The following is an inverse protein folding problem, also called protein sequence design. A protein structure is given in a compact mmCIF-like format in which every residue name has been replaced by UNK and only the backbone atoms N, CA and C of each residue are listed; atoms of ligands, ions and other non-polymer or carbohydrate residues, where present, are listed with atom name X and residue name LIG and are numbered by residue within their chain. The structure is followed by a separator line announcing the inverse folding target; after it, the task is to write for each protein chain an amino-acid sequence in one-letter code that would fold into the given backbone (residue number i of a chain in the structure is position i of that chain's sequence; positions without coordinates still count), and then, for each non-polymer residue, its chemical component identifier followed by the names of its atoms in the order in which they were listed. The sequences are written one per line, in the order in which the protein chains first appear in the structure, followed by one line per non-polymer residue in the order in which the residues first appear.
data_IF_161371294916
#
_entry.id   IF_161371294916
#
_cell.length_a   1.000
_cell.length_b   1.000
_cell.length_c   1.000
_cell.angle_alpha   90.00
_cell.angle_beta   90.00
_cell.angle_gamma   90.00
#
_symmetry.space_group_name_H-M   'P 1'
#
loop_
_entity.id
_entity.type
_entity.pdbx_description
1 polymer ?
#
# COMPACT_ATOMS: atom_id res chain seq x y z
N UNK A 1 27.13 -62.82 15.87
CA UNK A 1 27.89 -62.32 14.41
C UNK A 1 26.91 -61.25 13.82
N UNK A 2 26.95 -59.77 13.86
CA UNK A 2 25.84 -58.78 13.06
C UNK A 2 27.04 -57.83 13.14
N UNK A 3 27.61 -56.98 11.73
CA UNK A 3 28.35 -55.78 11.90
C UNK A 3 28.01 -54.42 11.90
N UNK A 4 28.96 -53.57 12.42
CA UNK A 4 28.63 -51.99 12.73
C UNK A 4 28.49 -51.51 11.34
N UNK A 5 27.67 -50.02 11.91
CA UNK A 5 27.43 -48.86 11.05
C UNK A 5 28.95 -48.19 10.75
N UNK A 6 28.42 -47.79 9.46
CA UNK A 6 29.58 -45.77 9.76
C UNK A 6 28.55 -44.88 8.65
N UNK A 7 28.07 -43.90 9.47
CA UNK A 7 27.74 -42.49 8.54
C UNK A 7 28.58 -41.60 8.14
N UNK A 8 28.45 -41.28 7.20
CA UNK A 8 29.67 -40.74 6.75
C UNK A 8 29.55 -39.15 7.02
N UNK A 9 29.65 -38.03 7.97
CA UNK A 9 29.62 -36.57 7.96
C UNK A 9 30.59 -35.64 7.15
N UNK A 10 29.83 -35.56 5.71
CA UNK A 10 31.21 -34.44 4.77
C UNK A 10 30.73 -33.23 5.92
N UNK A 11 31.78 -32.66 6.94
CA UNK A 11 32.19 -31.71 7.13
C UNK A 11 32.42 -30.72 5.61
N UNK A 12 31.58 -29.46 5.09
CA UNK A 12 31.95 -28.81 4.54
C UNK A 12 32.72 -27.51 5.35
N UNK A 13 34.30 -27.56 5.47
CA UNK A 13 34.65 -26.28 5.82
C UNK A 13 34.58 -25.28 5.21
N UNK A 14 33.93 -23.80 5.59
CA UNK A 14 33.14 -22.52 4.79
C UNK A 14 34.68 -21.74 4.51
N UNK A 15 35.84 -22.03 3.79
CA UNK A 15 36.69 -20.51 3.88
C UNK A 15 36.14 -19.71 3.53
N UNK A 16 36.40 -18.49 4.20
CA UNK A 16 36.10 -17.30 4.53
C UNK A 16 37.33 -16.72 3.45
N UNK A 17 37.11 -16.51 2.46
CA UNK A 17 37.89 -15.65 1.12
C UNK A 17 37.32 -14.39 1.58
N UNK A 18 38.91 -13.79 2.30
CA UNK A 18 38.76 -12.19 2.71
C UNK A 18 38.91 -11.52 1.33
N UNK A 19 37.99 -10.39 0.97
CA UNK A 19 37.44 -9.47 0.14
C UNK A 19 36.24 -9.58 -0.92
N UNK A 20 35.23 -10.64 -0.83
CA UNK A 20 34.07 -10.50 -1.14
C UNK A 20 33.28 -9.26 -0.37
N UNK A 21 33.21 -8.57 -1.11
CA UNK A 21 32.29 -6.98 -0.89
C UNK A 21 30.87 -7.59 -1.14
N UNK A 22 30.20 -7.85 0.22
CA UNK A 22 28.78 -8.60 -0.10
C UNK A 22 28.06 -7.69 -0.76
N UNK A 23 27.02 -7.83 -2.19
CA UNK A 23 26.93 -7.47 -3.34
C UNK A 23 25.28 -7.28 -2.73
N UNK A 24 25.18 -6.12 -2.29
CA UNK A 24 23.84 -5.69 -1.89
C UNK A 24 22.45 -6.14 -2.94
N UNK A 25 21.61 -6.96 -2.58
CA UNK A 25 20.70 -7.30 -3.33
C UNK A 25 19.99 -6.25 -4.09
N UNK A 26 19.62 -6.27 -5.34
CA UNK A 26 18.55 -5.49 -5.87
C UNK A 26 18.34 -6.03 -7.12
N UNK A 27 16.87 -5.98 -7.27
CA UNK A 27 16.51 -6.49 -8.44
C UNK A 27 15.72 -5.54 -9.16
N UNK A 28 15.40 -5.59 -10.77
CA UNK A 28 14.68 -4.38 -11.07
C UNK A 28 13.19 -5.12 -11.72
N UNK A 29 12.21 -4.73 -12.00
CA UNK A 29 10.53 -4.71 -12.89
C UNK A 29 10.64 -3.58 -13.55
N UNK A 30 10.40 -4.40 -15.13
CA UNK A 30 9.94 -3.69 -16.40
C UNK A 30 8.80 -2.51 -15.93
N UNK A 31 8.40 -1.46 -16.51
CA UNK A 31 6.95 -0.90 -16.45
C UNK A 31 5.94 -1.92 -16.92
N UNK A 32 4.95 -2.12 -15.70
CA UNK A 32 3.78 -2.75 -15.79
C UNK A 32 4.14 -4.35 -14.94
N UNK A 33 5.37 -4.82 -14.27
CA UNK A 33 5.73 -6.08 -14.06
C UNK A 33 5.60 -5.41 -11.98
N UNK A 34 4.82 -6.77 -11.98
CA UNK A 34 4.86 -6.74 -10.50
C UNK A 34 5.80 -7.97 -9.80
N UNK A 35 6.43 -7.96 -8.97
CA UNK A 35 7.33 -8.41 -7.92
C UNK A 35 7.41 -8.15 -6.49
N UNK A 36 7.94 -8.97 -5.32
CA UNK A 36 8.03 -9.08 -4.14
C UNK A 36 9.49 -9.44 -3.75
N UNK A 37 9.90 -8.48 -2.40
CA UNK A 37 11.11 -9.14 -1.51
C UNK A 37 10.22 -9.54 -0.24
N UNK A 38 10.90 -10.78 -0.16
CA UNK A 38 11.29 -11.51 0.75
C UNK A 38 12.30 -11.38 1.93
N UNK A 39 12.07 -11.58 2.95
CA UNK A 39 12.95 -11.69 4.76
C UNK A 39 12.48 -12.96 4.94
N UNK A 40 13.95 -13.52 5.74
CA UNK A 40 13.83 -14.72 6.20
C UNK A 40 13.34 -14.17 7.64
N UNK A 41 13.08 -15.33 8.34
CA UNK A 41 11.71 -14.94 9.80
C UNK A 41 13.05 -14.36 10.80
N UNK A 42 11.93 -13.56 11.33
CA UNK A 42 12.92 -12.56 12.62
C UNK A 42 13.88 -11.21 11.86
N UNK A 43 13.62 -11.12 10.23
CA UNK A 43 13.91 -10.39 9.92
C UNK A 43 13.08 -9.21 9.04
N UNK A 44 13.10 -7.80 8.99
CA UNK A 44 12.79 -7.12 8.73
C UNK A 44 13.42 -6.17 7.06
N UNK A 45 12.56 -6.02 5.96
CA UNK A 45 13.07 -5.34 4.89
C UNK A 45 13.59 -4.24 5.19
N UNK A 46 14.77 -3.63 4.71
CA UNK A 46 15.64 -1.66 4.84
C UNK A 46 15.57 -1.60 3.81
N UNK A 47 14.86 -0.87 3.07
CA UNK A 47 15.13 -0.38 1.36
C UNK A 47 15.98 0.85 1.31
N UNK A 48 17.40 0.79 0.53
CA UNK A 48 18.56 0.88 0.55
C UNK A 48 18.59 2.52 -0.30
N UNK A 49 17.71 2.05 -1.88
CA UNK A 49 18.09 2.74 -3.33
C UNK A 49 17.03 2.33 -3.91
N UNK A 50 16.24 3.06 -4.76
CA UNK A 50 14.76 2.69 -5.60
C UNK A 50 15.35 3.64 -7.09
N UNK A 51 15.20 3.49 -8.06
CA UNK A 51 15.03 4.76 -9.10
C UNK A 51 13.81 3.36 -9.84
N UNK A 52 12.64 4.26 -10.26
CA UNK A 52 11.43 4.45 -10.79
C UNK A 52 11.69 5.25 -12.35
N UNK A 53 11.78 4.54 -13.22
CA UNK A 53 12.45 5.65 -14.36
C UNK A 53 13.59 4.70 -15.54
N UNK A 54 14.60 6.03 -16.38
CA UNK A 54 15.76 5.23 -17.65
C UNK A 54 16.86 5.75 -16.54
N UNK A 55 17.36 4.77 -16.25
CA UNK A 55 18.49 5.26 -16.47
C UNK A 55 20.30 4.30 -16.71
N UNK A 56 19.54 3.25 -17.32
CA UNK A 56 20.67 2.33 -17.50
C UNK A 56 19.52 1.53 -18.93
N UNK A 57 20.05 1.04 -19.93
CA UNK A 57 19.95 0.93 -21.60
C UNK A 57 19.64 -0.97 -21.10
N UNK A 58 20.11 -0.97 -20.07
CA UNK A 58 20.38 -2.57 -20.25
C UNK A 58 19.60 -3.27 -19.43
N UNK A 59 19.07 -2.68 -18.74
CA UNK A 59 17.60 -3.09 -17.84
C UNK A 59 16.40 -2.93 -18.25
N UNK A 60 15.82 -3.84 -18.94
CA UNK A 60 14.51 -3.70 -19.49
C UNK A 60 14.72 -3.32 -20.95
N UNK A 61 15.40 -3.69 -21.81
CA UNK A 61 15.75 -3.16 -22.67
C UNK A 61 14.77 -2.76 -23.92
N UNK A 62 13.25 -3.35 -23.73
CA UNK A 62 12.23 -2.61 -24.69
C UNK A 62 11.80 -1.18 -24.34
N UNK A 63 11.93 -0.54 -25.96
CA UNK A 63 11.23 0.63 -26.12
C UNK A 63 12.11 1.58 -26.14
N UNK A 64 12.37 2.73 -26.09
CA UNK A 64 12.95 4.01 -25.98
C UNK A 64 14.07 3.98 -24.78
N UNK A 65 15.33 3.64 -24.68
CA UNK A 65 16.07 3.37 -23.53
C UNK A 65 17.62 4.51 -23.74
N UNK A 66 17.54 5.76 -24.80
CA UNK A 66 17.96 6.75 -24.47
C UNK A 66 18.10 7.77 -23.30
N UNK A 67 17.43 7.50 -22.57
CA UNK A 67 17.02 8.68 -21.54
C UNK A 67 17.83 8.07 -20.88
N UNK A 68 19.35 8.52 -19.77
CA UNK A 68 19.87 8.13 -18.67
C UNK A 68 19.43 8.59 -17.52
N UNK A 69 18.93 10.05 -17.28
CA UNK A 69 18.84 10.55 -16.30
C UNK A 69 17.19 10.72 -15.64
N UNK A 70 16.44 10.05 -16.20
CA UNK A 70 15.02 10.08 -15.78
C UNK A 70 14.92 9.18 -14.28
N UNK A 71 14.34 9.85 -13.74
CA UNK A 71 13.97 9.49 -12.33
C UNK A 71 12.73 10.06 -11.51
N UNK A 72 12.17 9.49 -11.11
CA UNK A 72 11.07 10.10 -10.45
C UNK A 72 11.72 9.91 -9.41
N UNK A 73 11.09 11.52 -8.71
CA UNK A 73 11.72 12.42 -7.37
C UNK A 73 11.07 11.76 -6.14
N UNK A 74 9.72 10.50 -6.36
CA UNK A 74 8.57 10.36 -5.00
C UNK A 74 9.38 9.16 -5.17
N UNK A 75 10.03 8.11 -6.06
CA UNK A 75 9.72 6.52 -6.12
C UNK A 75 10.77 5.92 -4.34
N UNK A 76 11.89 6.79 -4.20
CA UNK A 76 12.53 6.51 -3.09
C UNK A 76 11.92 6.18 -1.86
N UNK A 77 11.18 7.24 -1.45
CA UNK A 77 10.04 7.29 -0.17
C UNK A 77 9.14 6.42 -0.23
N UNK A 78 8.28 6.64 -1.56
CA UNK A 78 6.98 5.67 -1.70
C UNK A 78 7.27 3.98 -1.48
N UNK A 79 8.63 3.35 -1.74
CA UNK A 79 9.00 2.51 -1.97
C UNK A 79 9.55 1.91 0.00
N UNK A 80 10.29 3.04 0.13
CA UNK A 80 10.79 3.29 1.74
C UNK A 80 9.38 2.96 2.31
N UNK A 81 8.36 3.72 1.91
CA UNK A 81 7.52 3.79 3.48
C UNK A 81 6.57 2.62 3.01
N UNK A 82 6.26 1.47 1.57
CA UNK A 82 5.58 0.22 1.71
C UNK A 82 6.13 -0.82 2.21
N UNK A 83 7.72 -1.28 1.76
CA UNK A 83 8.48 -1.84 2.41
C UNK A 83 9.21 -2.29 3.46
N UNK A 84 9.77 -0.61 4.28
CA UNK A 84 10.50 -0.84 5.29
C UNK A 84 9.53 -1.66 6.59
N UNK A 85 10.44 -2.15 7.82
CA UNK A 85 10.33 -2.62 8.38
C UNK A 85 9.27 -4.13 8.42
N UNK A 86 8.70 -4.08 7.03
CA UNK A 86 7.83 -5.37 6.72
C UNK A 86 8.75 -6.60 6.60
N UNK A 87 8.62 -7.95 6.46
CA UNK A 87 9.47 -8.99 5.94
C UNK A 87 9.22 -9.13 4.38
N UNK A 88 7.39 -9.37 4.12
CA UNK A 88 7.46 -9.30 2.84
C UNK A 88 6.73 -7.60 2.30
N UNK A 89 7.15 -7.64 0.59
CA UNK A 89 6.50 -6.48 0.44
C UNK A 89 6.25 -6.40 -1.23
N UNK A 90 5.04 -6.40 -1.21
CA UNK A 90 4.98 -6.34 -3.12
C UNK A 90 5.00 -5.14 -3.99
N UNK A 91 5.65 -5.07 -5.14
CA UNK A 91 5.83 -3.83 -5.33
C UNK A 91 4.81 -4.19 -7.31
N UNK A 92 4.96 -2.91 -7.63
CA UNK A 92 3.87 -2.79 -8.99
C UNK A 92 4.81 -1.48 -9.67
N UNK A 93 5.77 -1.97 -10.87
CA UNK A 93 6.12 -1.04 -11.23
C UNK A 93 5.35 0.13 -12.39
N UNK A 94 4.41 0.48 -11.83
CA UNK A 94 3.36 1.63 -12.83
C UNK A 94 3.04 3.24 -12.74
N UNK A 95 3.23 3.64 -13.74
CA UNK A 95 2.92 5.31 -13.50
C UNK A 95 2.21 5.99 -12.35
N UNK A 96 1.02 5.06 -12.17
CA UNK A 96 -0.15 4.94 -11.24
C UNK A 96 0.04 5.09 -9.63
N UNK A 97 1.51 4.59 -9.62
CA UNK A 97 2.16 4.41 -8.11
C UNK A 97 3.15 5.19 -8.07
N UNK A 98 3.99 5.59 -9.09
CA UNK A 98 5.39 6.55 -9.40
C UNK A 98 5.49 7.71 -10.10
N UNK A 99 4.28 8.27 -10.89
CA UNK A 99 3.85 9.18 -11.54
C UNK A 99 4.97 8.56 -13.05
N UNK A 100 4.37 9.34 -13.68
CA UNK A 100 5.30 9.45 -15.05
C UNK A 100 6.17 10.45 -15.10
N UNK A 101 7.66 9.73 -14.88
CA UNK A 101 9.03 10.65 -14.85
C UNK A 101 9.13 10.87 -16.55
N UNK A 102 8.87 10.12 -17.39
CA UNK A 102 9.86 9.68 -18.68
C UNK A 102 8.53 9.62 -19.48
N UNK A 103 7.89 10.90 -19.88
CA UNK A 103 7.50 10.71 -20.91
C UNK A 103 7.55 9.73 -22.24
N UNK A 104 9.03 10.12 -22.35
CA UNK A 104 9.13 9.40 -24.14
C UNK A 104 10.26 8.17 -23.66
N UNK A 105 10.50 7.70 -23.10
CA UNK A 105 11.32 6.62 -22.75
C UNK A 105 10.39 5.98 -21.70
N UNK A 106 11.08 4.27 -22.09
CA UNK A 106 10.40 3.00 -20.99
C UNK A 106 11.17 2.60 -20.10
N UNK A 107 10.39 2.86 -18.82
CA UNK A 107 10.86 2.65 -17.34
C UNK A 107 10.73 1.66 -16.55
N UNK A 108 11.32 1.49 -15.21
CA UNK A 108 11.48 0.21 -14.90
C UNK A 108 11.90 0.96 -13.32
N UNK A 109 11.52 -0.43 -12.70
CA UNK A 109 11.80 0.67 -11.19
C UNK A 109 12.62 -1.06 -10.57
N UNK A 110 14.06 -0.51 -10.49
CA UNK A 110 15.03 -1.00 -9.50
C UNK A 110 15.37 -0.70 -8.00
N UNK A 111 15.40 -1.50 -7.26
CA UNK A 111 15.21 -1.26 -5.94
C UNK A 111 16.85 -2.42 -5.02
N UNK A 112 17.04 -1.67 -4.46
CA UNK A 112 18.29 -2.09 -3.43
C UNK A 112 17.71 -2.30 -2.24
N UNK A 113 17.55 -3.17 -1.59
CA UNK A 113 17.38 -3.52 -0.17
C UNK A 113 18.42 -4.51 0.48
N UNK A 114 18.24 -4.17 1.91
CA UNK A 114 18.77 -5.57 2.81
C UNK A 114 17.78 -5.82 4.10
N UNK A 115 18.09 -7.12 4.49
CA UNK A 115 17.06 -7.32 5.38
C UNK A 115 17.51 -7.52 6.39
N UNK A 116 17.21 -7.23 8.06
CA UNK A 116 17.96 -6.17 9.23
C UNK A 116 17.08 -7.05 10.36
N UNK A 117 17.70 -7.45 11.13
CA UNK A 117 17.09 -8.33 12.85
C UNK A 117 16.26 -7.14 13.37
N UNK A 118 15.81 -7.09 14.48
CA UNK A 118 15.27 -6.19 15.42
C UNK A 118 15.50 -5.32 16.11
N UNK A 119 17.05 -5.83 16.13
CA UNK A 119 18.00 -6.01 17.19
C UNK A 119 19.20 -4.75 16.82
N UNK A 120 19.13 -4.56 15.48
CA UNK A 120 19.73 -2.93 14.55
C UNK A 120 18.88 -1.85 15.30
N UNK A 121 19.70 -1.46 16.05
CA UNK A 121 18.89 -0.16 16.76
C UNK A 121 18.97 1.16 15.99
N UNK A 122 18.59 0.72 14.62
CA UNK A 122 18.04 2.18 13.52
C UNK A 122 17.14 2.14 12.50
N UNK A 123 16.34 0.86 13.57
CA UNK A 123 15.27 1.05 12.78
C UNK A 123 13.96 1.43 13.97
N UNK A 124 14.03 2.89 14.47
CA UNK A 124 13.36 3.65 15.24
C UNK A 124 12.49 4.62 13.92
N UNK A 125 11.86 3.79 13.15
CA UNK A 125 11.69 5.38 12.46
C UNK A 125 9.73 5.10 12.88
N UNK A 126 9.27 6.43 13.17
CA UNK A 126 7.80 6.13 13.70
C UNK A 126 7.20 5.53 12.67
N UNK A 127 6.49 4.89 12.86
CA UNK A 127 5.55 3.65 11.91
C UNK A 127 4.16 4.64 11.53
N UNK A 128 4.69 5.16 10.47
CA UNK A 128 3.80 6.19 10.02
C UNK A 128 2.66 5.53 9.24
N UNK A 129 1.08 5.30 9.52
CA UNK A 129 0.46 4.56 9.27
C UNK A 129 -0.75 5.96 8.76
N UNK A 130 -1.13 5.49 7.74
CA UNK A 130 -2.23 6.63 6.62
C UNK A 130 -2.19 5.60 5.39
N UNK A 131 -3.69 5.99 4.96
CA UNK A 131 -4.10 5.65 3.72
C UNK A 131 -5.02 6.52 3.21
N UNK A 132 -5.08 6.82 1.87
CA UNK A 132 -5.85 7.26 1.30
C UNK A 132 -6.32 6.62 -0.17
N UNK A 133 -7.64 6.31 -0.51
CA UNK A 133 -8.50 5.47 -1.04
C UNK A 133 -9.58 6.14 -1.61
N UNK A 134 -9.69 5.51 -3.08
CA UNK A 134 -10.67 6.07 -4.22
C UNK A 134 -11.75 5.09 -4.53
N UNK A 135 -12.99 5.80 -4.63
CA UNK A 135 -13.76 4.21 -5.75
C UNK A 135 -12.90 4.93 -7.25
N UNK A 136 -13.06 3.43 -8.01
CA UNK A 136 -12.02 3.86 -9.81
C UNK A 136 -13.26 4.00 -10.34
N UNK A 137 -14.42 3.72 -10.06
CA UNK A 137 -16.06 3.27 -10.91
C UNK A 137 -17.32 4.02 -10.02
N UNK A 138 -18.33 4.38 -10.73
CA UNK A 138 -19.48 4.64 -10.26
C UNK A 138 -20.11 3.27 -9.20
N UNK A 139 -20.09 3.62 -8.18
CA UNK A 139 -21.05 2.74 -7.40
C UNK A 139 -22.62 2.91 -7.56
N UNK A 140 -23.25 1.81 -8.28
CA UNK A 140 -24.97 1.79 -8.21
C UNK A 140 -25.21 0.71 -7.10
N UNK A 141 -26.32 1.16 -6.33
CA UNK A 141 -26.49 0.58 -5.50
C UNK A 141 -27.93 0.45 -5.07
N UNK A 142 -28.78 -0.54 -4.40
CA UNK A 142 -29.98 -0.76 -4.04
C UNK A 142 -30.17 0.26 -2.81
N UNK A 143 -31.23 1.16 -3.01
CA UNK A 143 -31.68 2.19 -2.12
C UNK A 143 -31.18 1.87 -0.01
N UNK A 144 -32.02 0.64 0.12
CA UNK A 144 -32.13 0.68 1.11
C UNK A 144 -31.50 -0.96 1.71
N UNK A 145 -30.37 -1.29 0.97
CA UNK A 145 -29.21 -2.74 1.12
C UNK A 145 -28.44 -1.94 1.84
N UNK A 146 -27.85 -2.35 2.63
CA UNK A 146 -26.34 -1.94 3.11
C UNK A 146 -25.40 -2.80 2.97
N UNK A 147 -24.33 -1.97 2.49
CA UNK A 147 -23.45 -2.68 1.27
C UNK A 147 -22.26 -1.74 2.15
N UNK A 148 -21.15 -3.06 2.36
CA UNK A 148 -19.47 -2.24 2.85
C UNK A 148 -18.63 -1.49 1.51
N UNK A 149 -18.64 -0.13 1.74
CA UNK A 149 -18.18 0.67 0.31
C UNK A 149 -16.78 0.10 0.22
N UNK A 150 -16.14 -0.60 -0.84
CA UNK A 150 -14.89 -0.62 -1.41
C UNK A 150 -14.38 0.59 -1.75
N UNK A 151 -13.26 1.41 -1.55
CA UNK A 151 -12.80 1.99 -2.21
C UNK A 151 -11.23 1.89 -2.82
N UNK A 152 -11.71 1.09 -4.11
CA UNK A 152 -10.88 0.40 -4.62
C UNK A 152 -9.27 0.31 -5.26
N UNK A 153 -9.07 1.72 -5.43
CA UNK A 153 -8.45 2.38 -6.27
C UNK A 153 -7.71 2.70 -4.56
N UNK A 154 -6.30 2.81 -4.90
CA UNK A 154 -5.34 2.92 -3.34
C UNK A 154 -4.76 4.11 -4.26
N UNK A 155 -4.17 5.26 -3.34
CA UNK A 155 -3.38 6.20 -3.79
C UNK A 155 -2.20 6.42 -3.20
N UNK A 156 -2.17 6.14 -1.60
CA UNK A 156 -1.12 5.10 -0.94
C UNK A 156 -1.75 4.28 0.47
N UNK A 157 -0.99 3.64 1.38
CA UNK A 157 -1.39 2.97 1.95
C UNK A 157 -0.28 2.57 2.70
N UNK A 158 0.39 3.63 3.61
CA UNK A 158 1.18 3.57 4.63
C UNK A 158 0.78 2.92 6.17
N UNK A 159 1.61 1.42 6.35
CA UNK A 159 0.87 1.14 7.61
C UNK A 159 0.12 -0.20 6.80
N UNK A 160 0.33 -0.56 5.53
CA UNK A 160 -0.81 -1.50 5.12
C UNK A 160 -1.58 -2.05 5.50
N UNK A 161 -2.38 -1.12 6.41
CA UNK A 161 -3.84 -1.20 7.04
C UNK A 161 -5.45 -1.50 6.57
N UNK A 162 -5.03 -0.48 4.97
CA UNK A 162 -6.43 -0.66 4.03
C UNK A 162 -6.36 -1.65 3.24
N UNK A 163 -7.31 -2.62 3.19
CA UNK A 163 -7.79 -3.74 1.96
C UNK A 163 -8.51 -3.08 1.28
N UNK A 164 -8.05 -2.68 0.00
CA UNK A 164 -8.83 -2.42 -1.36
C UNK A 164 -9.81 -3.63 -2.01
N UNK A 165 -9.55 -4.92 -1.88
CA UNK A 165 -11.03 -5.61 -1.92
C UNK A 165 -12.09 -5.35 -1.19
N UNK A 166 -12.07 -5.38 -0.07
CA UNK A 166 -13.28 -5.72 0.84
C UNK A 166 -13.23 -4.21 1.74
N UNK A 167 -12.40 -3.37 1.58
CA UNK A 167 -13.29 -1.85 2.21
C UNK A 167 -12.79 -1.62 3.56
N UNK A 168 -11.98 -2.46 4.30
CA UNK A 168 -11.19 -2.57 5.69
C UNK A 168 -10.12 -1.92 5.75
N UNK A 169 -10.31 -1.50 6.89
CA UNK A 169 -9.02 -0.54 7.42
C UNK A 169 -8.83 -1.78 8.78
N UNK A 170 -7.63 -2.37 8.58
CA UNK A 170 -7.05 -3.47 9.89
C UNK A 170 -5.74 -2.50 10.91
N UNK A 171 -6.17 -1.98 11.96
CA UNK A 171 -5.00 -1.08 12.67
C UNK A 171 -3.73 -2.10 12.94
N UNK A 172 -2.91 -1.57 12.27
CA UNK A 172 -1.51 -2.02 12.44
C UNK A 172 -0.65 -2.06 14.21
N UNK A 173 -1.48 -0.89 14.56
CA UNK A 173 -0.56 -0.31 16.02
C UNK A 173 -1.73 0.43 16.86
N UNK A 174 -2.18 -0.10 18.18
CA UNK A 174 -2.74 0.81 18.90
C UNK A 174 -2.80 2.45 18.59
N UNK A 175 -3.68 3.33 18.90
CA UNK A 175 -3.59 4.73 19.09
C UNK A 175 -4.24 5.54 18.66
N UNK A 176 -4.49 6.86 18.44
CA UNK A 176 -5.84 7.53 17.96
C UNK A 176 -5.11 7.85 16.31
N UNK A 177 -6.82 7.90 15.95
CA UNK A 177 -6.66 7.49 14.37
C UNK A 177 -7.54 8.94 13.89
N UNK A 178 -7.34 9.34 13.04
CA UNK A 178 -8.77 10.21 12.49
C UNK A 178 -9.14 9.81 11.12
N UNK A 179 -10.33 9.20 11.18
CA UNK A 179 -10.54 8.67 9.69
C UNK A 179 -11.48 10.29 9.00
N UNK A 180 -11.58 10.06 7.17
CA UNK A 180 -12.33 10.95 6.92
C UNK A 180 -13.15 10.00 5.64
N UNK A 181 -13.99 10.50 5.08
CA UNK A 181 -14.47 9.85 4.08
C UNK A 181 -15.41 11.12 3.35
N UNK A 182 -15.67 10.94 2.06
CA UNK A 182 -15.94 12.01 0.91
C UNK A 182 -16.60 11.14 0.17
N UNK A 183 -18.36 11.50 -0.25
CA UNK A 183 -18.88 11.53 -1.10
C UNK A 183 -19.17 12.22 -1.82
N UNK A 184 -19.15 12.24 -3.54
CA UNK A 184 -19.56 13.16 -4.45
C UNK A 184 -21.04 11.82 -5.08
N UNK A 185 -22.32 13.11 -5.23
CA UNK A 185 -23.57 12.32 -5.39
C UNK A 185 -23.85 12.87 -6.54
N UNK A 186 -24.25 12.32 -7.41
CA UNK A 186 -25.44 12.95 -8.71
C UNK A 186 -26.34 13.65 -8.61
N UNK A 187 -26.97 14.42 -9.42
CA UNK A 187 -28.32 14.84 -9.29
C UNK A 187 -29.11 13.87 -8.72
N UNK A 188 -30.67 14.47 -7.65
CA UNK A 188 -31.44 13.20 -7.58
C UNK A 188 -31.51 12.33 -6.84
N UNK A 189 -29.53 11.88 -6.49
CA UNK A 189 -29.44 10.88 -5.44
C UNK A 189 -29.14 10.67 -3.81
N UNK A 190 -28.98 9.54 -3.62
CA UNK A 190 -28.36 9.66 -2.09
C UNK A 190 -27.32 8.81 -2.00
N UNK A 191 -26.44 9.29 -0.73
CA UNK A 191 -25.58 8.45 -0.14
C UNK A 191 -25.27 8.37 1.11
N UNK A 192 -25.86 8.27 2.15
CA UNK A 192 -25.96 7.98 3.38
C UNK A 192 -25.32 6.81 3.83
N UNK A 193 -24.23 6.99 4.66
CA UNK A 193 -23.10 6.25 5.41
C UNK A 193 -22.82 6.70 6.64
N UNK A 194 -21.98 4.91 7.14
CA UNK A 194 -22.02 5.13 8.76
C UNK A 194 -20.82 4.58 8.45
N UNK A 195 -19.65 5.34 9.61
CA UNK A 195 -18.68 4.17 10.08
C UNK A 195 -18.46 3.30 11.25
N UNK A 196 -17.78 2.06 10.88
CA UNK A 196 -18.02 1.07 11.61
C UNK A 196 -16.61 0.87 12.65
N UNK A 197 -16.41 0.73 13.77
CA UNK A 197 -15.55 0.17 13.99
C UNK A 197 -16.11 -1.12 14.94
N UNK A 198 -15.35 -2.32 14.51
CA UNK A 198 -15.65 -4.17 14.90
C UNK A 198 -17.18 -4.06 14.44
N UNK A 199 -17.78 -3.66 13.41
CA UNK A 199 -19.18 -4.05 13.16
C UNK A 199 -20.15 -2.97 14.03
N UNK A 200 -19.77 -2.03 14.90
CA UNK A 200 -20.72 -1.23 15.49
C UNK A 200 -20.47 0.35 15.27
N UNK A 201 -21.62 0.99 14.80
CA UNK A 201 -21.31 2.06 14.45
C UNK A 201 -20.66 3.25 15.67
N UNK A 202 -19.82 4.30 14.89
CA UNK A 202 -19.26 5.13 15.32
C UNK A 202 -18.98 6.37 15.34
N UNK A 203 -19.86 6.68 13.85
CA UNK A 203 -20.14 7.86 12.78
C UNK A 203 -21.67 7.59 11.84
N UNK A 204 -21.59 8.90 11.66
CA UNK A 204 -22.83 9.17 10.42
C UNK A 204 -22.33 10.06 9.25
N UNK A 205 -22.48 10.20 8.34
CA UNK A 205 -22.61 10.35 7.29
C UNK A 205 -23.51 10.93 6.46
N UNK A 206 -24.49 12.31 6.15
CA UNK A 206 -25.18 12.08 5.60
C UNK A 206 -25.13 12.67 3.55
N UNK A 207 -25.15 12.81 2.86
CA UNK A 207 -25.28 13.00 1.78
C UNK A 207 -26.11 12.81 0.98
N UNK A 208 -27.77 13.46 0.98
CA UNK A 208 -28.91 13.67 0.58
C UNK A 208 -28.99 14.99 -0.42
N UNK A 209 -28.83 14.11 -1.77
CA UNK A 209 -28.89 14.86 -2.96
C UNK A 209 -30.28 15.18 -3.68
N UNK A 210 -31.41 13.98 -3.32
CA UNK A 210 -33.00 13.74 -3.65
C UNK A 210 -33.56 14.93 -4.45
N UNK A 211 -33.37 16.64 -3.71
CA UNK A 211 -34.36 17.44 -4.30
C UNK A 211 -32.83 18.22 -5.01
N UNK A 212 -32.10 17.99 -5.59
CA UNK A 212 -30.72 18.73 -6.28
C UNK A 212 -30.87 18.44 -7.51
N UNK A 213 -30.95 19.64 -8.36
CA UNK A 213 -30.60 19.22 -9.96
C UNK A 213 -28.78 18.69 -9.97
N UNK A 214 -28.00 19.20 -9.19
CA UNK A 214 -27.20 19.40 -9.13
C UNK A 214 -26.23 18.34 -8.15
N UNK A 215 -24.65 18.28 -8.28
CA UNK A 215 -23.83 17.41 -7.74
C UNK A 215 -23.70 18.33 -6.35
N UNK A 216 -23.61 17.21 -5.10
CA UNK A 216 -23.52 17.41 -4.28
C UNK A 216 -22.65 16.72 -3.73
N UNK A 217 -21.46 16.97 -2.78
CA UNK A 217 -20.32 16.73 -1.93
C UNK A 217 -20.21 16.89 -0.81
N UNK A 218 -20.76 15.86 0.13
CA UNK A 218 -20.38 15.69 1.20
C UNK A 218 -18.67 15.22 2.38
N UNK A 219 -18.85 15.28 3.61
CA UNK A 219 -17.26 15.24 3.90
C UNK A 219 -17.37 15.07 5.53
N UNK A 220 -17.39 13.87 6.13
CA UNK A 220 -17.46 13.55 7.46
C UNK A 220 -15.88 13.00 8.20
N UNK A 221 -15.69 13.22 8.79
CA UNK A 221 -14.35 13.13 10.04
C UNK A 221 -15.01 12.76 10.86
N UNK A 222 -14.07 11.42 11.69
CA UNK A 222 -14.03 10.71 12.95
C UNK A 222 -13.20 10.19 13.63
N UNK A 223 -12.61 11.16 14.37
CA UNK A 223 -11.29 10.27 15.56
C UNK A 223 -11.87 8.95 16.07
N UNK A 224 -10.80 7.75 16.61
CA UNK A 224 -11.20 6.76 16.80
C UNK A 224 -9.64 6.40 17.76
N UNK A 225 -9.99 6.01 18.72
CA UNK A 225 -9.16 5.44 19.80
C UNK A 225 -9.06 3.80 18.98
N UNK A 226 -8.01 2.97 18.54
CA UNK A 226 -7.72 1.72 18.44
C UNK A 226 -6.82 1.00 19.04
N UNK A 227 -7.30 -0.75 19.00
CA UNK A 227 -6.37 -1.53 19.47
C UNK A 227 -5.62 -2.20 18.32
N UNK A 228 -4.33 -2.91 18.37
CA UNK A 228 -3.89 -3.63 17.40
C UNK A 228 -4.81 -4.48 17.11
N UNK A 229 -5.11 -4.88 15.34
CA UNK A 229 -6.20 -5.62 14.76
C UNK A 229 -7.48 -5.30 14.95
N UNK A 230 -8.14 -3.79 15.38
CA UNK A 230 -9.43 -3.72 15.37
C UNK A 230 -9.17 -3.06 13.55
N UNK A 231 -10.71 -3.32 12.96
CA UNK A 231 -11.48 -3.63 11.79
C UNK A 231 -12.20 -1.77 11.73
N UNK A 232 -12.17 -0.51 10.89
CA UNK A 232 -12.71 -0.11 9.98
C UNK A 232 -12.84 0.03 8.65
N UNK A 233 -14.44 0.76 8.89
CA UNK A 233 -14.55 0.76 7.45
C UNK A 233 -16.68 1.45 6.98
N UNK A 234 -16.47 1.94 5.69
CA UNK A 234 -17.84 2.51 5.67
C UNK A 234 -18.63 1.51 5.40
N UNK A 235 -20.26 1.86 5.67
CA UNK A 235 -21.19 0.75 5.27
C UNK A 235 -22.28 2.20 4.55
N UNK A 236 -23.06 2.11 3.83
CA UNK A 236 -24.10 2.92 3.50
C UNK A 236 -25.23 2.07 4.38
N UNK A 237 -26.20 3.13 4.73
CA UNK A 237 -27.51 3.10 5.63
C UNK A 237 -28.32 3.55 4.34
N UNK A 238 -28.71 4.25 3.59
CA UNK A 238 -29.48 4.54 2.40
C UNK A 238 -28.49 5.23 1.38
N UNK A 239 -28.24 4.78 0.56
CA UNK A 239 -27.56 4.77 -0.76
C UNK A 239 -27.90 4.28 -2.10
N UNK A 240 -27.88 4.78 -3.31
CA UNK A 240 -28.20 4.43 -4.38
C UNK A 240 -27.42 5.06 -5.34
N UNK A 241 -26.33 5.58 -5.24
CA UNK A 241 -25.04 5.81 -5.60
C UNK A 241 -23.86 6.61 -5.46
N UNK A 242 -22.80 6.60 -5.88
CA UNK A 242 -21.87 6.70 -5.36
C UNK A 242 -20.93 7.37 -6.42
N UNK A 243 -20.62 8.65 -7.11
CA UNK A 243 -19.65 9.04 -7.81
C UNK A 243 -18.47 8.87 -8.02
N UNK A 244 -17.58 7.75 -9.27
CA UNK A 244 -16.21 8.08 -9.15
C UNK A 244 -14.84 8.98 -9.12
N UNK A 245 -13.95 8.16 -8.43
CA UNK A 245 -13.03 8.96 -8.25
C UNK A 245 -13.01 10.50 -7.35
N UNK A 246 -14.08 10.89 -7.32
CA UNK A 246 -14.28 12.47 -6.46
C UNK A 246 -14.47 11.66 -4.99
N UNK A 247 -14.93 10.65 -4.92
CA UNK A 247 -15.37 9.83 -3.31
C UNK A 247 -14.26 9.03 -2.66
N UNK A 248 -14.01 9.19 -1.81
CA UNK A 248 -12.49 8.84 -0.97
C UNK A 248 -12.51 8.52 0.43
N UNK A 249 -12.10 7.74 0.95
CA UNK A 249 -11.88 7.48 2.05
C UNK A 249 -10.65 7.15 2.52
N UNK A 250 -10.01 7.69 3.62
CA UNK A 250 -8.67 8.26 4.10
C UNK A 250 -8.71 8.26 5.46
N UNK A 251 -7.83 7.38 6.18
CA UNK A 251 -7.49 7.68 7.09
C UNK A 251 -5.90 7.65 7.89
N UNK A 252 -5.44 8.06 9.04
CA UNK A 252 -4.08 8.67 9.67
C UNK A 252 -4.34 8.18 10.75
N UNK A 253 -2.70 7.63 11.53
CA UNK A 253 -2.55 7.64 13.03
C UNK A 253 -1.76 8.82 13.34
N UNK A 254 -2.66 9.36 14.11
CA UNK A 254 -2.40 10.42 15.09
C UNK A 254 -0.77 10.40 16.01
N UNK A 255 0.00 11.17 15.51
CA UNK A 255 1.65 11.01 16.51
C UNK A 255 1.72 10.17 17.94
#
# INVERSE_FOLDING_TARGET
MIPQYVEFFAFFLVFSIPGVSATVPAFALCHGQRGSILCGEGTKIKILSVIYGRTDGDICPGGNTAARTCRSKTALNRVKWNCNGYRICHLHASDKIFGNPCVKASKYLKVKYRCVKKSDGNLKGKQIVAFSAYTSKHLTLHRNTPVNVVYDAVYFNHGNGYNSHSGFFTAPSGGLYVFTWTSLVYPRKIFDAEILLNGQRRGLGNCNNELNPGFENCANTTPLILKTGDKVNIRTTIANYLYAHWSSFKGWKVQ
#
